data_IF_464414279055
#
_entry.id   IF_464414279055
#
_cell.length_a   1.000
_cell.length_b   1.000
_cell.length_c   1.000
_cell.angle_alpha   90.00
_cell.angle_beta   90.00
_cell.angle_gamma   90.00
#
_symmetry.space_group_name_H-M   'P 1'
#
loop_
_entity.id
_entity.type
_entity.pdbx_description
1 polymer ?
#
# COMPACT_ATOMS: atom_id res chain seq x y z
N UNK A 1 11.69 5.85 -24.43
CA UNK A 1 11.36 6.31 -22.85
C UNK A 1 9.38 6.63 -23.18
N UNK A 2 9.11 5.78 -22.33
CA UNK A 2 7.84 6.15 -21.85
C UNK A 2 7.91 7.67 -21.03
N UNK A 3 6.92 8.67 -21.49
CA UNK A 3 6.36 10.07 -20.93
C UNK A 3 5.33 9.63 -20.00
N UNK A 4 5.22 9.87 -18.99
CA UNK A 4 4.44 10.17 -18.04
C UNK A 4 2.91 10.70 -18.39
N UNK A 5 3.45 11.11 -19.12
CA UNK A 5 1.74 11.74 -20.27
C UNK A 5 0.98 10.52 -21.04
N UNK A 6 1.77 9.40 -21.29
CA UNK A 6 1.68 8.48 -22.18
C UNK A 6 1.28 7.06 -21.66
N UNK A 7 1.49 6.77 -20.22
CA UNK A 7 0.71 5.96 -19.86
C UNK A 7 -0.20 5.36 -19.78
N UNK A 8 -0.76 4.45 -19.38
CA UNK A 8 -2.15 3.72 -19.28
C UNK A 8 -3.03 3.25 -18.31
N UNK A 9 -4.24 3.08 -18.07
CA UNK A 9 -4.15 2.35 -16.69
C UNK A 9 -4.08 0.69 -16.85
N UNK A 10 -4.37 0.20 -18.36
CA UNK A 10 -3.85 -0.93 -18.32
C UNK A 10 -2.64 -1.60 -18.11
N UNK A 11 -1.44 -0.41 -18.75
CA UNK A 11 -0.39 -1.00 -18.49
C UNK A 11 0.27 -0.60 -17.46
N UNK A 12 -0.97 -0.28 -16.48
CA UNK A 12 -0.43 -0.16 -14.97
C UNK A 12 -0.89 -1.51 -13.95
N UNK A 13 -1.69 -1.62 -14.37
CA UNK A 13 -2.62 -2.89 -13.93
C UNK A 13 -2.22 -4.46 -14.59
N UNK A 14 -1.34 -4.44 -16.09
CA UNK A 14 -0.43 -5.70 -16.30
C UNK A 14 1.08 -5.67 -15.61
N UNK A 15 1.90 -4.87 -16.03
CA UNK A 15 2.93 -5.14 -15.42
C UNK A 15 3.04 -3.55 -14.86
N UNK A 16 3.58 -3.11 -13.69
CA UNK A 16 3.65 -1.65 -13.48
C UNK A 16 5.06 -1.28 -13.11
N UNK A 17 6.06 -2.62 -13.00
CA UNK A 17 7.41 -2.33 -11.90
C UNK A 17 8.25 -1.59 -13.60
N UNK A 18 8.07 -1.70 -14.52
CA UNK A 18 8.86 -1.13 -15.52
C UNK A 18 8.13 -0.33 -15.85
N UNK A 19 7.38 0.49 -15.88
CA UNK A 19 6.35 2.06 -15.94
C UNK A 19 7.41 2.84 -14.50
N UNK A 20 7.42 2.29 -13.43
CA UNK A 20 7.92 3.10 -12.58
C UNK A 20 9.11 2.89 -12.56
N UNK A 21 9.82 2.51 -12.98
CA UNK A 21 10.96 2.40 -13.46
C UNK A 21 11.63 3.40 -14.25
N UNK A 22 10.46 3.59 -15.09
CA UNK A 22 10.63 4.42 -16.48
C UNK A 22 10.64 6.15 -15.75
N UNK A 23 9.70 6.05 -15.08
CA UNK A 23 8.87 7.44 -14.52
C UNK A 23 10.12 7.92 -13.44
N UNK A 24 10.87 7.03 -12.58
CA UNK A 24 11.87 7.92 -11.96
C UNK A 24 12.97 8.53 -12.55
N UNK A 25 12.92 7.81 -13.90
CA UNK A 25 14.00 8.95 -14.76
C UNK A 25 13.73 10.50 -15.22
N UNK A 26 12.57 10.62 -14.77
CA UNK A 26 11.85 12.02 -15.11
C UNK A 26 11.85 13.28 -13.42
N UNK A 27 11.73 12.02 -12.81
CA UNK A 27 12.01 12.65 -11.23
C UNK A 27 11.11 11.68 -10.00
N UNK A 28 11.29 12.79 -9.05
CA UNK A 28 11.14 12.05 -8.03
C UNK A 28 9.73 11.86 -7.71
N UNK A 29 8.60 12.47 -8.22
CA UNK A 29 7.12 12.71 -8.38
C UNK A 29 7.17 13.22 -9.76
N UNK A 30 5.55 12.72 -10.32
CA UNK A 30 5.23 12.98 -11.77
C UNK A 30 4.16 12.94 -11.68
N UNK A 31 3.63 13.57 -12.45
CA UNK A 31 1.96 13.66 -12.95
C UNK A 31 1.71 12.56 -13.53
N UNK A 32 0.53 11.65 -13.48
CA UNK A 32 0.50 10.46 -14.64
C UNK A 32 -1.02 11.32 -14.84
N UNK A 33 -1.51 11.18 -16.21
CA UNK A 33 -2.52 11.36 -17.05
C UNK A 33 -3.63 10.43 -16.41
N UNK A 34 -3.25 8.99 -16.75
CA UNK A 34 -4.05 7.62 -16.45
C UNK A 34 -4.80 8.14 -15.14
N UNK A 35 -4.10 8.59 -14.27
CA UNK A 35 -4.63 8.62 -12.52
C UNK A 35 -4.91 9.65 -12.18
N UNK A 36 -4.80 11.28 -12.99
CA UNK A 36 -5.58 12.30 -12.83
C UNK A 36 -4.78 12.66 -11.44
N UNK A 37 -3.38 12.54 -11.17
CA UNK A 37 -2.78 12.59 -10.04
C UNK A 37 -1.14 12.84 -9.94
N UNK A 38 -0.24 13.06 -8.94
CA UNK A 38 1.09 13.19 -8.81
C UNK A 38 1.03 11.78 -8.03
N UNK A 39 2.20 11.30 -8.65
CA UNK A 39 2.93 9.87 -7.96
C UNK A 39 4.27 10.16 -7.60
N UNK A 40 4.13 9.82 -6.33
CA UNK A 40 5.54 9.78 -6.08
C UNK A 40 6.30 8.06 -6.29
N UNK A 41 7.47 8.18 -7.21
CA UNK A 41 8.42 7.43 -7.52
C UNK A 41 9.43 7.31 -7.24
N UNK A 42 10.17 8.23 -6.27
CA UNK A 42 11.29 8.13 -5.61
C UNK A 42 10.75 7.89 -4.16
N UNK A 43 11.58 6.25 -3.29
CA UNK A 43 11.27 5.87 -1.79
C UNK A 43 11.39 6.95 -1.08
N UNK A 44 12.40 7.69 -1.03
CA UNK A 44 12.04 9.03 0.26
C UNK A 44 11.07 9.84 0.32
N UNK A 45 10.57 9.97 -0.44
CA UNK A 45 9.84 10.97 -0.91
C UNK A 45 8.34 10.06 -0.71
N UNK A 46 8.37 8.94 -0.99
CA UNK A 46 7.17 8.47 -0.33
C UNK A 46 6.90 8.20 1.05
N UNK A 47 8.07 7.63 1.51
CA UNK A 47 8.51 8.00 3.20
C UNK A 47 7.92 9.45 3.97
N UNK A 48 8.83 10.15 3.32
CA UNK A 48 8.08 11.40 4.08
C UNK A 48 6.47 11.76 4.09
N UNK A 49 6.49 11.65 2.61
CA UNK A 49 5.05 12.26 2.77
C UNK A 49 3.67 10.94 3.47
N UNK A 50 4.00 9.69 3.39
CA UNK A 50 3.73 8.96 4.52
C UNK A 50 3.45 9.38 6.02
N UNK A 51 4.44 10.41 6.19
CA UNK A 51 4.23 10.36 7.58
C UNK A 51 4.15 11.61 7.79
N UNK A 52 4.30 12.44 7.01
CA UNK A 52 3.39 13.81 7.31
C UNK A 52 1.78 13.85 6.67
N UNK A 53 1.28 12.99 7.67
CA UNK A 53 -0.25 13.19 7.64
C UNK A 53 -1.08 14.64 7.63
N UNK A 54 -0.60 15.33 7.96
CA UNK A 54 -1.08 16.68 8.50
C UNK A 54 -1.37 17.78 7.36
N UNK A 55 -0.48 17.17 5.99
CA UNK A 55 -0.11 17.75 4.98
C UNK A 55 -0.56 16.54 3.97
N UNK A 56 -0.56 15.35 3.83
CA UNK A 56 -0.92 14.36 2.91
C UNK A 56 -2.08 13.37 3.64
N UNK A 57 -3.11 13.50 3.47
CA UNK A 57 -4.29 13.24 4.51
C UNK A 57 -4.65 12.02 3.35
N UNK A 58 -5.58 10.55 4.25
CA UNK A 58 -6.13 9.66 3.57
C UNK A 58 -7.51 9.77 3.72
N UNK A 59 -7.93 11.35 4.53
CA UNK A 59 -9.34 11.08 5.24
C UNK A 59 -10.23 12.32 3.97
N UNK A 60 -10.29 11.35 2.75
CA UNK A 60 -10.49 12.56 1.54
C UNK A 60 -11.57 11.38 1.10
N UNK A 61 -12.75 12.34 0.59
CA UNK A 61 -14.28 11.70 -0.20
C UNK A 61 -13.37 11.02 -1.56
N UNK A 62 -12.91 11.57 -2.11
CA UNK A 62 -11.92 10.69 -2.80
C UNK A 62 -11.22 9.52 -2.97
N UNK A 63 -11.34 9.10 -1.52
CA UNK A 63 -10.01 7.98 -1.57
C UNK A 63 -11.36 6.64 -1.33
N UNK A 64 -11.15 5.66 -2.73
CA UNK A 64 -11.53 4.96 -3.08
C UNK A 64 -12.06 3.60 -2.19
N UNK A 65 -11.31 3.62 -1.28
CA UNK A 65 -10.54 2.60 -0.08
C UNK A 65 -12.09 3.42 0.97
N UNK A 66 -11.55 4.12 1.34
CA UNK A 66 -12.61 4.85 2.33
C UNK A 66 -14.19 4.89 2.22
N UNK A 67 -14.72 5.09 0.49
CA UNK A 67 -15.85 4.53 0.34
C UNK A 67 -16.60 3.27 -0.07
N UNK A 68 -15.65 2.08 0.00
CA UNK A 68 -15.89 0.74 0.26
C UNK A 68 -15.85 0.67 1.58
N UNK A 69 -14.78 0.85 2.76
CA UNK A 69 -14.75 0.23 3.62
C UNK A 69 -15.80 1.08 5.02
N UNK A 70 -16.16 2.34 4.16
CA UNK A 70 -15.74 3.32 5.41
C UNK A 70 -14.79 3.58 6.24
N UNK A 71 -15.13 4.74 7.89
CA UNK A 71 -14.19 5.33 8.37
C UNK A 71 -13.13 4.00 8.84
N UNK A 72 -12.23 3.69 8.72
CA UNK A 72 -11.15 2.48 9.83
C UNK A 72 -9.92 3.38 9.95
N UNK A 73 -8.90 2.44 10.36
CA UNK A 73 -7.84 2.70 10.23
C UNK A 73 -6.89 2.80 8.53
N UNK A 74 -7.17 2.59 7.81
CA UNK A 74 -7.05 2.66 6.69
C UNK A 74 -7.85 4.35 5.47
N UNK A 75 -8.61 4.39 6.08
CA UNK A 75 -9.47 5.80 5.27
C UNK A 75 -9.34 7.01 6.85
N UNK A 76 -8.98 7.18 8.04
CA UNK A 76 -8.79 8.03 8.26
C UNK A 76 -7.17 8.59 8.80
N UNK A 77 -7.05 9.61 9.23
CA UNK A 77 -5.60 10.16 10.16
C UNK A 77 -5.61 10.31 11.63
N UNK A 78 -4.62 10.78 12.44
CA UNK A 78 -4.51 11.16 13.74
C UNK A 78 -5.28 10.30 14.63
N UNK A 79 -5.99 11.08 15.08
CA UNK A 79 -6.37 10.74 16.87
C UNK A 79 -7.06 9.18 16.47
N UNK A 80 -7.98 9.54 15.19
CA UNK A 80 -9.40 8.71 14.97
C UNK A 80 -8.80 7.26 14.33
N UNK A 81 -7.28 7.05 13.45
CA UNK A 81 -6.39 6.50 12.58
C UNK A 81 -5.86 5.97 13.92
N UNK A 82 -5.53 6.36 15.37
CA UNK A 82 -4.78 5.77 16.42
C UNK A 82 -5.39 4.81 16.90
N UNK A 83 -7.29 5.57 16.98
CA UNK A 83 -7.87 5.00 17.63
C UNK A 83 -8.42 3.20 17.30
N UNK A 84 -8.57 3.40 16.00
CA UNK A 84 -8.85 2.26 15.25
C UNK A 84 -7.46 1.34 15.20
N UNK A 85 -6.31 1.66 15.14
CA UNK A 85 -5.29 1.02 14.90
C UNK A 85 -4.57 0.07 16.37
N UNK A 86 -4.58 1.50 17.73
CA UNK A 86 -4.33 0.88 18.96
C UNK A 86 -4.64 -1.07 19.24
N UNK A 87 -5.71 -1.37 19.08
CA UNK A 87 -5.90 -2.57 19.78
C UNK A 87 -5.45 -3.62 18.91
N UNK A 88 -4.88 -3.26 17.62
CA UNK A 88 -4.09 -4.02 16.58
C UNK A 88 -2.49 -4.29 17.33
N UNK A 89 -1.79 -3.37 17.00
CA UNK A 89 -0.23 -2.81 17.60
C UNK A 89 0.30 -3.73 18.70
N UNK A 90 -0.44 -4.31 19.28
CA UNK A 90 0.15 -5.28 20.11
C UNK A 90 0.07 -6.43 19.95
N UNK A 91 -0.63 -6.93 18.87
CA UNK A 91 -0.58 -8.29 18.16
C UNK A 91 0.32 -8.41 17.12
N UNK A 92 1.21 -7.22 16.73
CA UNK A 92 1.58 -7.58 15.71
C UNK A 92 2.95 -6.92 15.95
N UNK A 93 3.63 -6.90 17.51
CA UNK A 93 4.61 -6.79 18.05
C UNK A 93 5.73 -7.76 17.32
N UNK A 94 6.83 -7.43 17.26
CA UNK A 94 8.14 -8.31 16.67
C UNK A 94 8.31 -9.51 17.83
N UNK A 95 7.79 -9.74 18.88
CA UNK A 95 7.75 -10.55 19.43
C UNK A 95 6.45 -11.43 19.50
N UNK A 96 5.64 -11.15 19.27
CA UNK A 96 3.99 -11.90 19.36
C UNK A 96 3.60 -12.58 17.58
N UNK A 97 5.20 -11.69 16.94
CA UNK A 97 4.96 -11.96 15.44
C UNK A 97 6.13 -13.34 15.42
N UNK A 98 7.04 -13.80 16.37
CA UNK A 98 7.80 -14.57 17.04
C UNK A 98 6.97 -15.78 17.21
N UNK A 99 6.01 -15.57 17.87
CA UNK A 99 5.52 -16.55 18.39
C UNK A 99 4.21 -17.23 17.22
N UNK A 100 3.65 -16.53 16.60
CA UNK A 100 2.85 -16.70 15.51
C UNK A 100 3.63 -17.80 14.09
N UNK A 101 5.39 -17.43 14.11
CA UNK A 101 5.85 -17.93 12.79
C UNK A 101 6.21 -19.66 12.78
N UNK A 102 6.08 -20.00 14.14
CA UNK A 102 5.88 -21.70 14.09
C UNK A 102 4.86 -21.91 13.24
N UNK A 103 3.48 -21.38 13.89
CA UNK A 103 2.17 -21.91 14.00
C UNK A 103 2.05 -21.53 12.30
N UNK A 104 2.24 -20.81 11.67
CA UNK A 104 1.90 -20.40 10.14
C UNK A 104 2.91 -21.68 9.53
N UNK A 105 4.42 -21.80 9.83
CA UNK A 105 4.72 -22.71 9.00
C UNK A 105 4.15 -23.97 8.91
N UNK A 106 3.71 -24.10 10.41
CA UNK A 106 2.75 -25.50 10.36
C UNK A 106 1.66 -25.79 9.77
N UNK A 107 0.43 -24.38 9.51
CA UNK A 107 -0.75 -24.21 8.75
C UNK A 107 -0.51 -24.44 7.53
N UNK A 108 0.66 -23.73 6.76
CA UNK A 108 1.14 -23.73 5.29
C UNK A 108 1.53 -25.00 5.20
N UNK A 109 2.10 -25.54 5.71
CA UNK A 109 2.87 -27.09 5.46
C UNK A 109 1.47 -28.03 5.52
N UNK A 110 0.55 -27.94 6.15
CA UNK A 110 -0.81 -28.72 6.25
C UNK A 110 -1.21 -28.40 5.05
N UNK A 111 -1.63 -27.53 4.79
CA UNK A 111 -2.71 -26.97 3.99
C UNK A 111 -1.94 -26.95 2.19
N UNK A 112 -0.44 -27.30 2.38
CA UNK A 112 0.08 -28.05 1.08
C UNK A 112 -0.19 -29.59 1.05
N UNK A 113 0.36 -30.15 2.09
CA UNK A 113 -0.16 -31.45 1.70
C UNK A 113 -1.49 -31.92 1.34
N UNK A 114 -2.71 -31.19 2.09
CA UNK A 114 -3.80 -31.14 1.44
C UNK A 114 -4.16 -31.11 0.00
N UNK A 115 -3.36 -30.50 -0.78
CA UNK A 115 -3.57 -29.85 -2.00
C UNK A 115 -2.86 -30.94 -2.72
N UNK A 116 -1.48 -31.67 -2.71
CA UNK A 116 -0.82 -32.69 -2.83
C UNK A 116 -1.32 -33.95 -2.83
N UNK A 117 -2.35 -34.27 -1.99
CA UNK A 117 -2.55 -35.36 -1.70
C UNK A 117 -3.89 -35.94 -2.70
N UNK A 118 -4.19 -34.98 -3.44
CA UNK A 118 -5.19 -35.31 -4.50
C UNK A 118 -5.34 -35.76 -5.85
#
# INVERSE_FOLDING_TARGET
MTDAASVTLAELEDDPHQIWHQLRAEGPVVWVDALNGWVIVERQAAVNAMRDSATFTVDDPRFSTGQVVGPSMLSTDGATHDRHRGPFVTAFTAIALTDAIDWCRSEAARLVASITAR
#
